data_IF_485655493543
#
_entry.id   IF_485655493543
#
_cell.length_a   1.000
_cell.length_b   1.000
_cell.length_c   1.000
_cell.angle_alpha   90.00
_cell.angle_beta   90.00
_cell.angle_gamma   90.00
#
_symmetry.space_group_name_H-M   'P 1'
#
loop_
_entity.id
_entity.type
_entity.pdbx_description
1 polymer ?
#
# COMPACT_ATOMS: atom_id res chain seq x y z
N UNK A 1 36.52 -35.10 -33.59
CA UNK A 1 35.28 -35.11 -33.60
C UNK A 1 34.53 -35.41 -32.36
N UNK A 2 34.75 -36.70 -32.00
CA UNK A 2 34.18 -36.33 -30.71
C UNK A 2 34.07 -34.99 -29.54
N UNK A 3 35.65 -34.86 -29.56
CA UNK A 3 36.21 -33.86 -28.62
C UNK A 3 35.16 -32.70 -28.76
N UNK A 4 35.23 -32.38 -30.25
CA UNK A 4 33.98 -30.96 -30.18
C UNK A 4 32.83 -31.37 -30.09
N UNK A 5 31.94 -32.62 -30.25
CA UNK A 5 31.32 -32.73 -29.77
C UNK A 5 30.64 -32.85 -28.38
N UNK A 6 31.52 -33.17 -27.61
CA UNK A 6 31.72 -33.02 -26.52
C UNK A 6 31.38 -31.51 -25.35
N UNK A 7 32.66 -30.94 -26.37
CA UNK A 7 32.55 -29.28 -25.66
C UNK A 7 31.73 -28.31 -26.42
N UNK A 8 30.74 -29.16 -27.32
CA UNK A 8 29.48 -28.20 -28.04
C UNK A 8 28.56 -28.67 -26.67
N UNK A 9 28.41 -30.00 -26.50
CA UNK A 9 27.30 -30.74 -25.72
C UNK A 9 27.23 -29.74 -23.83
N UNK A 10 28.49 -29.32 -23.35
CA UNK A 10 29.03 -29.07 -22.13
C UNK A 10 28.39 -27.98 -22.49
N UNK A 11 29.05 -26.72 -23.41
CA UNK A 11 29.08 -25.57 -23.67
C UNK A 11 27.21 -25.39 -24.02
N UNK A 12 26.32 -26.20 -24.34
CA UNK A 12 24.83 -26.47 -24.29
C UNK A 12 24.50 -26.72 -22.90
N UNK A 13 24.71 -27.30 -22.23
CA UNK A 13 24.34 -27.90 -20.94
C UNK A 13 24.75 -26.93 -19.78
N UNK A 14 25.85 -26.23 -20.05
CA UNK A 14 25.83 -24.52 -19.03
C UNK A 14 24.82 -23.75 -19.56
N UNK A 15 24.74 -23.20 -20.77
CA UNK A 15 23.64 -22.35 -21.65
C UNK A 15 22.05 -22.72 -20.93
N UNK A 16 21.74 -24.14 -21.20
CA UNK A 16 20.47 -23.97 -21.22
C UNK A 16 20.36 -24.51 -19.16
N UNK A 17 21.22 -24.44 -18.73
CA UNK A 17 21.38 -24.23 -17.08
C UNK A 17 21.44 -22.68 -16.80
N UNK A 18 21.50 -21.87 -17.58
CA UNK A 18 21.69 -20.39 -17.00
C UNK A 18 20.34 -19.67 -17.74
N UNK A 19 19.43 -20.26 -18.55
CA UNK A 19 18.02 -20.27 -18.56
C UNK A 19 17.13 -20.62 -17.84
N UNK A 20 17.63 -21.35 -16.70
CA UNK A 20 16.02 -20.97 -15.77
C UNK A 20 16.29 -19.74 -14.82
N UNK A 21 15.80 -18.66 -15.75
CA UNK A 21 15.57 -17.60 -15.30
C UNK A 21 14.13 -18.08 -14.57
N UNK A 22 14.29 -18.36 -13.57
CA UNK A 22 12.82 -18.58 -12.31
C UNK A 22 11.98 -17.39 -12.61
N UNK A 23 11.16 -16.58 -13.40
CA UNK A 23 9.93 -16.03 -12.76
C UNK A 23 9.58 -16.17 -11.44
N UNK A 24 10.21 -15.98 -10.99
CA UNK A 24 10.46 -15.53 -9.67
C UNK A 24 8.78 -14.10 -9.89
N UNK A 25 7.57 -14.29 -9.63
CA UNK A 25 6.86 -13.93 -9.27
C UNK A 25 7.59 -12.89 -7.66
N UNK A 26 8.51 -12.09 -8.06
CA UNK A 26 8.54 -10.49 -7.24
C UNK A 26 7.54 -10.62 -6.39
N UNK A 27 7.47 -10.64 -5.10
CA UNK A 27 6.50 -10.00 -4.29
C UNK A 27 7.23 -8.54 -4.09
N UNK A 28 6.02 -7.07 -5.27
CA UNK A 28 6.45 -6.30 -5.31
C UNK A 28 7.54 -5.85 -4.04
N UNK A 29 8.43 -5.66 -4.00
CA UNK A 29 9.15 -5.35 -2.42
C UNK A 29 9.19 -3.92 -2.58
N UNK A 30 8.08 -3.13 -3.74
CA UNK A 30 7.86 -1.79 -3.57
C UNK A 30 6.99 -1.15 -3.06
N UNK A 31 5.50 -2.18 -2.23
CA UNK A 31 4.71 -1.74 -1.71
C UNK A 31 5.28 -1.41 -0.12
N UNK A 32 5.45 -0.38 -0.01
CA UNK A 32 5.19 0.18 1.51
C UNK A 32 4.60 -0.70 2.44
N UNK A 33 5.56 -1.03 3.12
CA UNK A 33 4.64 -1.84 4.26
C UNK A 33 4.09 -1.19 5.40
N UNK A 34 2.70 -1.22 5.20
CA UNK A 34 1.91 -0.03 6.14
C UNK A 34 1.47 -0.32 7.37
N UNK A 35 1.99 0.28 8.25
CA UNK A 35 1.66 -0.25 9.63
C UNK A 35 -0.15 -0.77 9.73
N UNK A 36 -0.16 -1.33 11.03
CA UNK A 36 -1.66 -1.68 11.32
C UNK A 36 -2.84 -0.60 10.42
N UNK A 37 -3.65 -1.26 10.33
CA UNK A 37 -5.05 -0.33 9.82
C UNK A 37 -4.83 0.60 8.45
N UNK A 38 -3.91 0.39 8.26
CA UNK A 38 -2.85 1.82 6.69
C UNK A 38 -3.32 0.45 5.69
N UNK A 39 -3.38 1.41 4.74
CA UNK A 39 -3.45 0.77 3.39
C UNK A 39 -2.65 1.39 2.38
N UNK A 40 -1.48 1.00 1.51
CA UNK A 40 -0.97 1.73 0.49
C UNK A 40 -1.96 2.70 -0.57
N UNK A 41 -1.90 4.42 -0.55
CA UNK A 41 -2.84 4.71 -1.53
C UNK A 41 -1.88 5.28 -2.38
N UNK A 42 -2.27 5.08 -3.64
CA UNK A 42 -1.30 6.35 -4.69
C UNK A 42 -2.08 7.55 -5.47
N UNK A 43 -1.24 8.37 -5.69
CA UNK A 43 -1.76 9.87 -6.32
C UNK A 43 -3.09 10.13 -5.69
N UNK A 44 -3.02 10.30 -4.36
CA UNK A 44 -4.00 10.70 -3.48
C UNK A 44 -3.42 11.98 -2.84
N UNK A 45 -4.68 13.16 -2.62
CA UNK A 45 -4.09 14.80 -1.77
C UNK A 45 -4.11 14.56 -0.86
N UNK A 46 -2.73 15.00 -0.19
CA UNK A 46 -2.35 14.68 1.31
C UNK A 46 -3.80 15.28 2.35
N UNK A 47 -4.64 15.91 2.39
CA UNK A 47 -5.73 16.81 2.81
C UNK A 47 -6.65 16.04 2.67
N UNK A 48 -7.18 15.01 1.66
CA UNK A 48 -8.47 14.06 1.41
C UNK A 48 -8.21 12.88 1.65
N UNK A 49 -6.84 11.91 1.84
CA UNK A 49 -5.85 10.62 1.69
C UNK A 49 -6.62 9.53 2.71
N UNK A 50 -7.30 10.62 3.82
CA UNK A 50 -7.66 9.69 5.35
C UNK A 50 -8.28 10.58 6.05
N UNK A 51 -9.19 10.26 6.70
CA UNK A 51 -9.81 10.82 8.18
C UNK A 51 -9.29 10.23 9.41
N UNK A 52 -9.08 11.93 10.03
CA UNK A 52 -8.23 11.54 11.17
C UNK A 52 -9.66 12.05 12.13
N UNK A 53 -8.81 11.63 13.85
CA UNK A 53 -9.60 12.08 15.05
C UNK A 53 -10.68 12.83 15.01
N UNK A 54 -9.75 14.58 14.55
CA UNK A 54 -10.34 15.94 14.55
C UNK A 54 -11.50 16.32 13.39
N UNK A 55 -11.08 15.45 12.60
CA UNK A 55 -11.73 15.94 11.31
C UNK A 55 -12.29 14.27 10.59
N UNK A 56 -13.33 13.62 10.89
CA UNK A 56 -13.69 12.14 10.94
C UNK A 56 -14.28 11.89 9.64
N UNK A 57 -15.00 13.11 8.89
CA UNK A 57 -15.35 13.39 7.36
C UNK A 57 -14.20 14.07 6.54
N UNK A 58 -14.03 13.56 5.13
CA UNK A 58 -13.09 14.02 4.45
C UNK A 58 -14.04 15.03 3.42
N UNK A 59 -13.39 15.95 3.32
CA UNK A 59 -13.71 17.13 2.80
C UNK A 59 -14.04 17.11 1.39
N UNK A 60 -15.17 17.77 0.34
CA UNK A 60 -14.86 17.30 -0.77
C UNK A 60 -14.02 18.68 -1.54
N UNK A 61 -13.30 19.06 -0.78
CA UNK A 61 -12.16 19.84 -1.71
C UNK A 61 -10.84 19.72 -0.64
N UNK A 62 -10.00 19.24 -2.00
CA UNK A 62 -8.72 18.64 -2.14
C UNK A 62 -7.20 19.58 -2.19
N UNK A 63 -6.31 19.65 -1.60
CA UNK A 63 -4.79 20.01 -1.88
C UNK A 63 -4.68 19.20 -3.24
N UNK A 64 -3.87 19.44 -4.59
CA UNK A 64 -3.86 19.37 -5.52
C UNK A 64 -1.81 18.99 -5.43
N UNK A 65 -1.46 18.42 -3.82
CA UNK A 65 -0.26 17.82 -3.40
C UNK A 65 -0.74 16.31 -3.56
N UNK A 66 -0.38 15.91 -4.91
CA UNK A 66 -0.53 13.73 -5.21
C UNK A 66 0.96 13.52 -4.63
N UNK A 67 0.39 12.36 -3.82
CA UNK A 67 1.81 11.74 -2.61
C UNK A 67 1.19 9.95 -3.02
N UNK A 68 2.22 9.29 -2.93
CA UNK A 68 2.11 7.72 -2.62
C UNK A 68 2.36 7.62 -1.11
N UNK A 69 1.70 6.64 -0.22
CA UNK A 69 2.03 6.24 1.03
C UNK A 69 1.16 5.86 1.22
N UNK A 70 1.55 5.25 3.18
CA UNK A 70 0.47 4.60 3.95
C UNK A 70 -0.59 5.75 4.53
N UNK A 71 -1.87 5.08 4.35
CA UNK A 71 -2.67 6.21 4.91
C UNK A 71 -4.05 4.97 5.65
N UNK A 72 -4.93 5.53 6.56
CA UNK A 72 -5.51 4.94 7.23
C UNK A 72 -6.48 4.16 6.46
N UNK A 73 -6.97 3.22 6.43
CA UNK A 73 -8.03 2.37 5.59
C UNK A 73 -9.50 2.86 6.20
N UNK A 74 -10.53 2.56 5.19
CA UNK A 74 -11.54 2.67 5.86
C UNK A 74 -12.03 2.16 6.72
N UNK A 75 -12.82 3.70 7.63
CA UNK A 75 -13.26 3.08 9.44
C UNK A 75 -12.70 3.52 9.79
N UNK A 76 -10.91 3.56 9.41
CA UNK A 76 -10.28 4.36 10.83
C UNK A 76 -9.70 5.58 11.00
N UNK A 77 -9.56 6.13 11.78
CA UNK A 77 -9.12 7.59 11.98
C UNK A 77 -7.75 7.92 12.87
N UNK A 78 -6.74 8.57 11.52
CA UNK A 78 -5.27 8.86 12.33
C UNK A 78 -5.45 9.79 13.47
N UNK A 79 -5.04 9.49 15.05
CA UNK A 79 -4.74 10.17 16.08
C UNK A 79 -3.32 10.92 15.92
N UNK A 80 -2.98 11.73 16.98
CA UNK A 80 -1.90 12.59 17.48
C UNK A 80 -0.35 11.59 17.75
N UNK A 81 -0.41 10.34 17.74
CA UNK A 81 0.42 9.26 17.89
C UNK A 81 0.77 8.93 16.07
N UNK A 82 -0.39 9.25 15.30
CA UNK A 82 0.00 8.80 13.92
C UNK A 82 -0.64 7.22 13.59
N UNK A 83 -0.87 6.72 15.23
CA UNK A 83 -1.50 5.64 14.61
C UNK A 83 -2.62 5.46 14.25
N UNK A 84 -3.45 4.79 12.91
CA UNK A 84 -4.83 4.42 13.05
C UNK A 84 -5.90 3.62 13.79
N UNK A 85 -6.57 4.17 14.09
CA UNK A 85 -7.39 3.58 15.10
C UNK A 85 -8.96 3.73 14.98
N UNK A 86 -9.40 2.99 15.89
CA UNK A 86 -11.09 3.03 15.49
C UNK A 86 -11.53 4.18 15.98
N UNK A 87 -12.77 4.53 15.68
CA UNK A 87 -13.96 6.06 16.24
C UNK A 87 -13.59 5.85 17.85
N UNK A 88 -13.88 4.98 18.59
CA UNK A 88 -13.89 4.43 20.25
C UNK A 88 -12.50 4.84 20.71
N UNK A 89 -11.17 4.44 19.92
CA UNK A 89 -9.82 5.10 20.21
C UNK A 89 -9.20 5.76 20.05
N UNK A 90 -10.39 7.46 19.61
CA UNK A 90 -9.70 8.43 19.23
C UNK A 90 -9.95 9.01 20.75
N UNK A 91 -9.40 10.27 20.98
CA UNK A 91 -9.56 11.43 22.42
C UNK A 91 -10.98 11.63 22.21
N UNK A 92 -11.36 11.32 23.99
CA UNK A 92 -12.19 11.82 24.12
C UNK A 92 -13.09 12.61 23.71
N UNK A 93 -14.09 13.67 23.58
CA UNK A 93 -14.36 14.61 22.77
C UNK A 93 -13.78 14.97 21.36
N UNK A 94 -13.22 14.05 20.83
CA UNK A 94 -12.89 14.24 19.43
C UNK A 94 -14.51 14.19 18.02
N UNK A 95 -14.17 15.01 17.37
CA UNK A 95 -15.00 14.89 16.20
C UNK A 95 -15.29 13.73 15.87
N UNK A 96 -14.72 12.30 15.63
CA UNK A 96 -14.64 11.14 15.69
C UNK A 96 -16.20 10.54 16.39
N UNK A 97 -15.90 10.91 17.92
CA UNK A 97 -16.98 10.13 18.74
C UNK A 97 -18.81 10.63 18.08
N UNK A 98 -18.57 11.56 17.66
CA UNK A 98 -20.24 11.68 16.98
C UNK A 98 -20.38 11.57 15.67
N UNK A 99 -19.24 11.56 14.78
CA UNK A 99 -19.64 11.20 13.67
C UNK A 99 -20.52 9.99 12.41
N UNK A 100 -21.07 10.55 12.17
CA UNK A 100 -22.27 9.45 11.84
C UNK A 100 -21.85 9.04 10.51
N UNK A 101 -21.05 7.68 9.85
CA UNK A 101 -20.63 7.80 8.92
C UNK A 101 -21.77 7.52 7.71
N UNK A 102 -22.01 8.35 6.62
CA UNK A 102 -22.76 8.46 5.37
C UNK A 102 -22.77 7.37 4.77
N UNK A 103 -23.68 6.10 4.44
CA UNK A 103 -22.99 4.84 3.25
C UNK A 103 -22.88 5.44 2.20
N UNK A 104 -21.76 4.97 2.08
CA UNK A 104 -20.77 5.13 0.94
C UNK A 104 -21.54 4.52 -0.26
N UNK A 105 -22.26 5.51 -1.01
CA UNK A 105 -22.79 5.15 -2.44
C UNK A 105 -21.96 5.22 -3.20
N UNK A 106 -20.77 4.00 -3.31
CA UNK A 106 -20.06 3.74 -4.43
C UNK A 106 -21.04 3.48 -5.98
N UNK A 107 -21.20 4.68 -6.53
CA UNK A 107 -21.28 5.14 -8.27
C UNK A 107 -20.28 4.29 -9.02
#
# INVERSE_FOLDING_TARGET
MLKFLLTALLAYLVVAAADHHEHEHHADATTPACGENEVTKTCVSSSCAEATCDKPQIAPQCTLDYQTGCYCDHGFYRNAEHGCVTKEACPEGSAAHTYVETPHVHE
#
